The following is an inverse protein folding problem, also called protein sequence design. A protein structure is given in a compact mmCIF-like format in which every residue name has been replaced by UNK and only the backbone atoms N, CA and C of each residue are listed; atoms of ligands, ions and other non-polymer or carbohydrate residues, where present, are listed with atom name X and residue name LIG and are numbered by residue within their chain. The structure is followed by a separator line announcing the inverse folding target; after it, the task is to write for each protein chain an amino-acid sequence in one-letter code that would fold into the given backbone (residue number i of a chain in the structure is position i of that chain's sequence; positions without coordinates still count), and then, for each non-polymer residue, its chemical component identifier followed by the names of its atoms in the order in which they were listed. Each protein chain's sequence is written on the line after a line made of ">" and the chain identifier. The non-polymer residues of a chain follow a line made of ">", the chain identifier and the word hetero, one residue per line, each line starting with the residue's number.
data_IF_035355229157
#
_entry.id   IF_035355229157
#
_cell.length_a   1.000
_cell.length_b   1.000
_cell.length_c   1.000
_cell.angle_alpha   90.00
_cell.angle_beta   90.00
_cell.angle_gamma   90.00
#
_symmetry.space_group_name_H-M   'P 1'
#
loop_
_entity.id
_entity.type
_entity.pdbx_description
1 polymer ?
#
# COMPACT_ATOMS: atom_id res chain seq x y z
N UNK A 1 7.22 -67.82 68.78
CA UNK A 1 6.32 -67.39 67.40
C UNK A 1 5.45 -66.68 67.56
N UNK A 2 5.61 -65.42 67.58
CA UNK A 2 4.59 -64.59 66.52
C UNK A 2 3.49 -64.60 66.99
N UNK A 3 3.04 -62.77 66.97
CA UNK A 3 3.95 -61.49 66.47
C UNK A 3 3.05 -60.28 67.38
N UNK A 4 3.71 -59.74 68.21
CA UNK A 4 3.26 -58.27 69.19
C UNK A 4 2.91 -57.06 68.46
N UNK A 5 1.54 -56.87 67.96
CA UNK A 5 1.12 -55.63 68.01
C UNK A 5 0.43 -54.66 68.93
N UNK A 6 1.33 -54.09 69.50
CA UNK A 6 0.93 -52.93 70.68
C UNK A 6 -0.24 -52.11 69.93
N UNK A 7 -1.20 -52.26 70.66
CA UNK A 7 -2.54 -51.49 70.42
C UNK A 7 -1.82 -50.17 71.43
N UNK A 8 -1.62 -48.77 70.80
CA UNK A 8 -2.04 -48.17 72.02
C UNK A 8 -3.16 -47.41 71.40
N UNK A 9 -3.30 -46.98 72.71
CA UNK A 9 -4.66 -45.92 73.10
C UNK A 9 -4.46 -44.56 72.36
N UNK A 10 -6.09 -44.23 72.55
CA UNK A 10 -6.12 -42.72 72.04
C UNK A 10 -7.32 -42.32 71.28
N UNK A 11 -8.45 -43.29 71.39
CA UNK A 11 -9.38 -42.33 70.45
C UNK A 11 -9.62 -40.68 71.25
N UNK A 12 -10.37 -39.95 70.37
CA UNK A 12 -10.71 -38.71 70.57
C UNK A 12 -9.89 -37.56 69.61
N UNK A 13 -9.53 -37.77 68.77
CA UNK A 13 -8.66 -36.57 68.05
C UNK A 13 -10.10 -36.42 66.91
N UNK A 14 -11.50 -35.90 67.42
CA UNK A 14 -12.32 -34.99 66.06
C UNK A 14 -11.81 -34.21 64.92
N UNK A 15 -11.33 -34.90 63.93
CA UNK A 15 -10.93 -34.34 62.94
C UNK A 15 -12.30 -33.27 62.30
N UNK A 16 -11.72 -31.44 62.45
CA UNK A 16 -12.69 -30.76 61.98
C UNK A 16 -13.23 -31.42 60.77
N UNK A 17 -14.13 -32.03 60.43
CA UNK A 17 -15.24 -32.32 58.66
C UNK A 17 -14.67 -30.92 58.22
N UNK A 18 -13.70 -30.38 57.22
CA UNK A 18 -13.24 -29.57 56.21
C UNK A 18 -14.66 -29.26 55.48
N UNK A 19 -15.92 -29.63 55.94
CA UNK A 19 -17.18 -29.12 54.98
C UNK A 19 -17.64 -27.73 55.88
N UNK A 20 -17.42 -27.44 56.58
CA UNK A 20 -17.62 -26.27 57.21
C UNK A 20 -16.59 -25.11 56.90
N UNK A 21 -15.65 -24.66 56.00
CA UNK A 21 -14.69 -23.63 55.55
C UNK A 21 -14.91 -23.34 54.27
N UNK A 22 -16.06 -24.48 53.60
CA UNK A 22 -16.30 -24.05 52.21
C UNK A 22 -17.32 -23.09 51.82
N UNK A 23 -18.53 -22.41 53.13
CA UNK A 23 -19.80 -22.23 52.83
C UNK A 23 -19.79 -20.61 53.09
N UNK A 24 -18.87 -19.98 53.31
CA UNK A 24 -18.23 -18.09 53.31
C UNK A 24 -17.54 -17.44 52.40
N UNK A 25 -17.33 -17.75 51.38
CA UNK A 25 -16.74 -16.87 50.41
C UNK A 25 -16.96 -17.14 49.19
N UNK A 26 -18.74 -16.99 49.07
CA UNK A 26 -19.05 -16.70 47.69
C UNK A 26 -18.64 -15.30 47.67
N UNK A 27 -17.76 -14.80 46.88
CA UNK A 27 -17.43 -13.69 46.07
C UNK A 27 -16.40 -13.63 45.77
N UNK A 28 -15.79 -14.23 45.16
CA UNK A 28 -14.19 -14.64 44.63
C UNK A 28 -14.44 -12.97 43.26
N UNK A 29 -14.09 -11.97 43.34
CA UNK A 29 -14.58 -11.41 42.53
C UNK A 29 -13.92 -11.35 40.94
N UNK A 30 -15.08 -11.52 40.21
CA UNK A 30 -14.50 -11.86 38.66
C UNK A 30 -13.64 -10.77 38.55
N UNK A 31 -12.56 -11.69 37.87
CA UNK A 31 -10.94 -10.75 37.89
C UNK A 31 -10.80 -9.96 37.08
N UNK A 32 -10.27 -9.09 37.52
CA UNK A 32 -10.30 -7.75 36.89
C UNK A 32 -9.65 -7.62 35.55
N UNK A 33 -10.78 -8.11 34.36
CA UNK A 33 -10.13 -7.87 33.22
C UNK A 33 -9.21 -6.49 32.95
N UNK A 34 -8.21 -6.14 33.29
CA UNK A 34 -7.15 -5.04 32.99
C UNK A 34 -6.38 -5.50 31.18
N UNK A 35 -6.82 -4.69 31.07
CA UNK A 35 -6.00 -4.73 29.34
C UNK A 35 -4.68 -4.53 29.47
N UNK A 36 -3.60 -5.61 28.60
CA UNK A 36 -2.30 -5.97 28.59
C UNK A 36 -2.53 -4.55 28.05
N UNK A 37 -0.91 -4.24 27.81
CA UNK A 37 -0.12 -3.16 27.21
C UNK A 37 -0.58 -3.26 25.38
N UNK A 38 -1.33 -2.02 25.09
CA UNK A 38 -1.60 -2.11 23.42
C UNK A 38 -0.65 -1.84 23.08
N UNK A 39 0.02 -2.36 21.84
CA UNK A 39 1.03 -2.42 21.18
C UNK A 39 0.25 -1.73 19.63
N UNK A 40 0.22 -0.82 19.03
CA UNK A 40 -0.23 -0.36 18.11
C UNK A 40 0.83 -1.35 16.93
N UNK A 41 -0.21 -2.56 16.13
CA UNK A 41 0.42 -3.26 15.19
C UNK A 41 0.03 -2.37 13.45
N UNK A 42 1.56 -2.40 13.17
CA UNK A 42 1.09 -2.07 11.04
C UNK A 42 -0.09 -2.91 11.31
N UNK A 43 -0.53 -2.32 9.65
CA UNK A 43 -1.42 -2.89 9.29
C UNK A 43 -1.06 -4.42 8.41
N UNK A 44 -0.11 -4.54 7.75
CA UNK A 44 0.64 -5.77 7.02
C UNK A 44 0.84 -6.79 8.12
N UNK A 45 1.24 -6.47 9.31
CA UNK A 45 1.37 -7.27 10.17
C UNK A 45 0.45 -7.77 10.70
N UNK A 46 -1.00 -7.49 11.03
CA UNK A 46 -2.04 -7.83 11.09
C UNK A 46 -3.04 -8.65 10.08
N UNK A 47 -2.68 -8.15 9.35
CA UNK A 47 -3.09 -9.22 8.07
C UNK A 47 -2.28 -10.37 7.95
N UNK A 48 -1.05 -10.43 7.71
CA UNK A 48 -0.17 -11.47 8.01
C UNK A 48 -0.64 -12.67 9.80
N UNK A 49 -0.98 -11.75 10.96
CA UNK A 49 -1.34 -12.63 11.93
C UNK A 49 -2.61 -13.12 11.64
N UNK A 50 -3.41 -12.50 10.77
CA UNK A 50 -4.73 -13.20 10.32
C UNK A 50 -4.55 -14.36 9.11
N UNK A 51 -3.90 -13.97 8.36
CA UNK A 51 -3.39 -14.99 7.11
C UNK A 51 -2.96 -16.34 7.64
N UNK A 52 -1.90 -16.13 8.87
CA UNK A 52 -1.06 -16.95 9.64
C UNK A 52 -2.48 -18.12 10.07
N UNK A 53 -2.98 -17.77 10.86
CA UNK A 53 -4.58 -18.36 11.02
C UNK A 53 -5.13 -18.93 10.30
N UNK A 54 -5.09 -18.58 9.39
CA UNK A 54 -6.34 -18.94 8.36
C UNK A 54 -5.48 -19.85 6.94
N UNK A 55 -4.39 -20.22 7.04
CA UNK A 55 -3.69 -21.11 6.54
C UNK A 55 -4.20 -22.48 6.72
N UNK A 56 -4.13 -23.18 5.71
CA UNK A 56 -4.97 -24.41 5.17
C UNK A 56 -3.62 -25.52 5.26
N UNK A 57 -3.64 -26.76 6.03
CA UNK A 57 -2.79 -27.55 6.10
C UNK A 57 -2.05 -27.71 7.16
N UNK A 58 -2.20 -26.98 7.84
CA UNK A 58 -1.32 -26.48 9.47
C UNK A 58 -2.37 -26.90 10.81
N UNK A 59 -2.04 -28.02 11.51
CA UNK A 59 -2.99 -27.63 12.63
C UNK A 59 -2.82 -26.41 13.48
N UNK A 60 -4.16 -26.09 14.24
CA UNK A 60 -4.66 -25.05 14.60
C UNK A 60 -3.60 -24.55 15.89
N UNK A 61 -3.00 -25.24 16.71
CA UNK A 61 -2.32 -24.70 18.01
C UNK A 61 -1.20 -24.27 16.82
N UNK A 62 -0.57 -24.94 15.74
CA UNK A 62 0.67 -24.78 15.32
C UNK A 62 0.51 -23.21 14.82
N UNK A 63 -0.79 -23.14 13.64
CA UNK A 63 -1.39 -21.68 13.28
C UNK A 63 -1.22 -20.92 14.13
N UNK A 64 -1.22 -20.99 15.37
CA UNK A 64 -1.56 -19.97 16.30
C UNK A 64 -0.16 -19.76 17.13
N UNK A 65 0.79 -20.30 17.07
CA UNK A 65 2.41 -20.00 16.79
C UNK A 65 2.44 -19.39 15.86
N UNK A 66 2.43 -20.03 14.46
CA UNK A 66 2.89 -19.15 13.25
C UNK A 66 2.78 -17.63 13.53
N UNK A 67 1.09 -17.65 13.42
CA UNK A 67 0.99 -16.21 13.64
C UNK A 67 1.59 -15.22 14.67
N UNK A 68 1.69 -15.53 15.83
CA UNK A 68 2.24 -14.75 17.43
C UNK A 68 3.66 -14.11 16.82
N UNK A 69 4.66 -15.01 16.14
CA UNK A 69 5.70 -14.99 15.54
C UNK A 69 5.34 -13.74 14.07
N UNK A 70 4.52 -13.87 13.98
CA UNK A 70 4.54 -12.76 12.85
C UNK A 70 4.26 -11.38 13.40
N UNK A 71 4.19 -11.27 14.81
CA UNK A 71 3.58 -10.35 15.37
C UNK A 71 5.13 -9.86 15.50
N UNK A 72 6.02 -10.31 15.67
CA UNK A 72 7.39 -10.32 16.35
C UNK A 72 8.52 -10.02 15.10
N UNK A 73 8.07 -10.18 13.56
CA UNK A 73 8.46 -9.46 12.51
C UNK A 73 8.55 -8.14 12.58
N UNK A 74 9.82 -7.28 11.99
CA UNK A 74 10.02 -6.16 11.91
C UNK A 74 9.62 -5.65 10.76
N UNK A 75 8.84 -5.03 10.31
CA UNK A 75 7.80 -4.26 8.98
C UNK A 75 9.13 -4.04 7.90
N UNK A 76 9.72 -3.29 8.07
CA UNK A 76 11.01 -2.66 7.30
C UNK A 76 11.49 -4.29 6.29
N UNK A 77 11.75 -5.25 7.13
CA UNK A 77 12.64 -6.18 7.01
C UNK A 77 11.82 -7.82 7.32
N UNK A 78 11.33 -8.78 6.42
CA UNK A 78 10.33 -9.61 6.81
C UNK A 78 11.15 -10.52 6.72
N UNK A 79 12.56 -10.50 6.11
CA UNK A 79 13.56 -11.81 6.62
C UNK A 79 14.26 -11.94 7.75
N UNK A 80 14.51 -10.60 8.35
CA UNK A 80 15.31 -10.47 9.96
C UNK A 80 15.18 -11.42 10.94
N UNK A 81 15.86 -11.24 11.98
CA UNK A 81 15.93 -12.43 13.23
C UNK A 81 14.34 -11.92 13.75
N UNK A 82 13.99 -12.42 14.27
CA UNK A 82 12.90 -12.76 15.16
C UNK A 82 13.17 -12.57 16.76
N UNK A 83 12.92 -12.04 17.42
CA UNK A 83 13.24 -11.53 18.66
C UNK A 83 11.81 -11.98 19.64
N UNK A 84 11.78 -12.93 19.89
CA UNK A 84 11.05 -13.47 20.93
C UNK A 84 11.35 -14.75 21.93
N UNK A 85 11.17 -14.07 23.24
CA UNK A 85 11.30 -15.45 24.26
C UNK A 85 10.15 -16.11 23.99
N UNK A 86 10.34 -17.56 24.57
CA UNK A 86 9.50 -18.39 23.97
C UNK A 86 8.47 -18.88 25.09
N UNK A 87 8.91 -18.04 26.27
CA UNK A 87 7.68 -17.42 27.27
C UNK A 87 6.27 -16.70 26.85
N UNK A 88 7.05 -15.83 26.39
CA UNK A 88 5.95 -14.64 25.96
C UNK A 88 5.31 -15.26 25.06
N UNK A 89 5.54 -16.22 23.99
CA UNK A 89 4.96 -16.93 22.69
C UNK A 89 3.73 -17.87 23.63
N UNK A 90 4.44 -19.05 24.31
CA UNK A 90 3.68 -19.87 25.41
C UNK A 90 2.26 -19.15 26.16
N UNK A 91 2.63 -18.29 26.53
CA UNK A 91 1.74 -16.98 27.38
C UNK A 91 0.71 -16.63 26.35
N UNK A 92 1.02 -16.51 25.52
CA UNK A 92 0.26 -15.47 24.22
C UNK A 92 -1.17 -17.05 23.69
N UNK A 93 -0.39 -17.30 23.16
CA UNK A 93 -1.21 -19.16 22.94
C UNK A 93 -2.14 -19.92 23.63
N UNK A 94 -1.45 -19.31 24.95
CA UNK A 94 -1.96 -20.53 26.26
C UNK A 94 -1.26 -21.60 26.39
N UNK A 95 -0.43 -22.21 25.99
CA UNK A 95 0.42 -23.66 25.93
C UNK A 95 1.61 -23.13 27.07
N UNK A 96 2.06 -24.64 27.01
CA UNK A 96 3.42 -24.92 27.80
C UNK A 96 4.50 -24.28 26.75
N UNK A 97 5.36 -23.87 27.24
CA UNK A 97 6.87 -23.74 26.69
C UNK A 97 7.24 -25.48 25.65
N UNK A 98 7.30 -26.01 26.45
CA UNK A 98 7.60 -27.42 25.76
C UNK A 98 6.84 -27.24 24.80
N UNK A 99 5.53 -27.14 24.97
CA UNK A 99 4.57 -27.16 23.43
C UNK A 99 4.85 -26.14 22.41
N UNK A 100 5.44 -24.94 22.19
CA UNK A 100 5.82 -24.05 21.61
C UNK A 100 7.21 -24.81 21.02
N UNK A 101 8.19 -25.52 21.93
CA UNK A 101 9.38 -26.57 21.24
C UNK A 101 8.90 -27.06 20.02
N UNK A 102 7.66 -28.01 20.34
CA UNK A 102 7.45 -28.80 19.54
C UNK A 102 6.46 -28.02 18.00
N UNK A 103 6.03 -26.99 18.46
CA UNK A 103 5.51 -26.23 17.11
C UNK A 103 6.40 -25.76 16.64
N UNK A 104 7.35 -25.62 16.82
CA UNK A 104 8.49 -24.71 16.29
C UNK A 104 8.81 -25.93 15.71
N UNK A 105 9.38 -26.94 16.12
CA UNK A 105 9.92 -28.09 15.25
C UNK A 105 9.10 -28.48 13.83
N UNK A 106 7.82 -28.31 13.76
CA UNK A 106 6.90 -28.50 12.72
C UNK A 106 7.05 -27.70 12.03
N UNK A 107 7.40 -26.39 12.43
CA UNK A 107 6.76 -25.47 11.27
C UNK A 107 8.17 -25.09 10.62
N UNK A 108 9.52 -25.63 11.82
CA UNK A 108 10.99 -25.71 10.69
C UNK A 108 10.79 -27.09 9.96
N UNK A 109 10.71 -28.19 10.12
CA UNK A 109 10.27 -29.75 9.03
C UNK A 109 9.54 -29.27 7.96
N UNK A 110 8.22 -28.13 7.68
CA UNK A 110 7.75 -27.33 6.86
C UNK A 110 8.22 -26.47 6.46
N UNK A 111 9.51 -26.08 6.50
CA UNK A 111 10.39 -25.37 5.58
C UNK A 111 9.36 -23.76 6.02
N UNK A 112 9.02 -23.30 6.81
CA UNK A 112 8.14 -22.38 7.70
C UNK A 112 8.94 -21.05 8.16
N UNK A 113 10.14 -21.98 8.83
CA UNK A 113 11.13 -21.18 9.66
C UNK A 113 12.37 -21.75 9.61
N UNK A 114 13.23 -20.67 9.85
CA UNK A 114 14.60 -21.06 9.93
C UNK A 114 15.81 -20.59 10.99
N UNK A 115 16.26 -21.25 11.35
CA UNK A 115 17.13 -21.25 12.69
C UNK A 115 18.23 -21.03 12.34
N UNK A 116 18.72 -19.65 12.45
CA UNK A 116 20.40 -19.33 12.44
C UNK A 116 21.25 -19.49 13.10
N UNK A 117 22.16 -19.80 12.26
CA UNK A 117 23.77 -20.17 12.58
C UNK A 117 24.00 -19.56 14.34
N UNK A 118 24.60 -20.33 15.42
CA UNK A 118 24.86 -18.85 16.67
C UNK A 118 26.09 -18.61 16.26
N UNK A 119 26.15 -17.48 16.18
CA UNK A 119 27.31 -16.56 16.29
C UNK A 119 27.78 -15.95 17.26
N UNK A 120 29.23 -15.96 17.42
CA UNK A 120 30.04 -16.01 18.75
C UNK A 120 30.33 -14.20 18.71
N UNK A 121 29.39 -14.13 20.09
CA UNK A 121 29.65 -12.00 20.49
C UNK A 121 31.10 -12.04 20.71
N UNK A 122 31.16 -10.70 19.32
CA UNK A 122 32.65 -10.60 19.22
C UNK A 122 33.60 -9.83 20.69
N UNK A 123 32.40 -9.13 21.62
CA UNK A 123 33.13 -8.85 22.51
C UNK A 123 33.19 -9.26 23.84
N UNK A 124 32.73 -10.50 24.12
CA UNK A 124 32.35 -11.71 25.44
C UNK A 124 32.74 -13.24 24.68
N UNK A 125 32.87 -13.77 23.70
CA UNK A 125 32.87 -15.05 23.24
C UNK A 125 32.22 -15.79 23.47
N UNK A 126 31.00 -15.67 24.01
CA UNK A 126 29.93 -16.15 24.37
C UNK A 126 28.85 -16.38 23.08
N UNK A 127 28.52 -17.40 23.18
CA UNK A 127 27.34 -17.91 21.89
C UNK A 127 26.21 -16.11 21.76
N UNK A 128 25.78 -15.98 20.93
CA UNK A 128 24.69 -15.31 20.68
C UNK A 128 23.72 -16.54 21.26
N UNK A 129 22.21 -16.37 21.52
CA UNK A 129 20.93 -16.85 21.16
C UNK A 129 20.74 -17.12 19.71
N UNK A 130 20.24 -18.38 19.60
CA UNK A 130 19.82 -18.70 18.06
C UNK A 130 18.92 -18.14 17.99
N UNK A 131 18.73 -17.36 16.73
CA UNK A 131 17.89 -16.67 16.38
C UNK A 131 16.94 -17.14 15.42
N UNK A 132 15.49 -17.17 15.18
CA UNK A 132 14.79 -17.65 14.39
C UNK A 132 14.38 -16.43 13.24
N UNK A 133 14.28 -17.20 12.21
CA UNK A 133 13.65 -16.06 11.03
C UNK A 133 12.28 -17.28 10.02
N UNK A 134 11.92 -16.28 9.46
CA UNK A 134 10.98 -16.65 8.61
C UNK A 134 11.50 -16.90 7.57
N UNK A 135 10.91 -18.35 6.97
CA UNK A 135 11.30 -18.22 5.19
C UNK A 135 10.85 -17.62 4.40
N UNK A 136 11.42 -17.07 3.35
CA UNK A 136 10.48 -16.63 1.53
C UNK A 136 9.16 -17.23 2.16
N UNK A 137 9.07 -18.89 1.66
CA UNK A 137 8.10 -19.39 1.51
C UNK A 137 7.02 -19.22 2.79
N UNK A 138 7.09 -18.72 4.04
CA UNK A 138 6.57 -18.68 5.14
C UNK A 138 5.89 -16.74 4.73
N UNK A 139 7.14 -15.93 4.22
CA UNK A 139 6.70 -14.78 4.15
C UNK A 139 5.65 -14.64 2.71
N UNK A 140 5.65 -15.26 1.96
CA UNK A 140 4.48 -15.49 0.96
C UNK A 140 3.44 -15.99 1.55
N UNK A 141 3.13 -17.15 1.78
CA UNK A 141 2.07 -17.84 2.17
C UNK A 141 0.73 -16.87 3.38
N UNK A 142 1.90 -15.73 3.86
CA UNK A 142 1.60 -14.98 5.20
C UNK A 142 0.94 -13.53 3.89
N UNK A 143 1.44 -13.81 2.90
CA UNK A 143 1.64 -12.00 2.85
C UNK A 143 2.17 -11.07 3.43
N UNK A 144 2.98 -11.18 4.12
CA UNK A 144 4.04 -10.01 3.98
C UNK A 144 5.03 -9.61 3.07
N UNK A 145 5.18 -10.53 2.06
CA UNK A 145 5.78 -10.15 0.93
C UNK A 145 4.63 -9.96 0.00
N UNK A 146 4.75 -8.88 -1.31
CA UNK A 146 3.43 -9.26 -2.51
C UNK A 146 4.27 -9.60 -3.60
N UNK A 147 3.67 -11.06 -3.90
CA UNK A 147 4.02 -12.30 -4.71
C UNK A 147 3.85 -11.49 -6.30
N UNK A 148 3.58 -10.41 -6.45
CA UNK A 148 3.72 -9.61 -7.95
C UNK A 148 4.74 -9.61 -8.88
N UNK A 149 5.33 -10.69 -8.64
CA UNK A 149 5.87 -10.80 -10.15
C UNK A 149 5.77 -11.86 -11.12
N UNK A 150 4.26 -12.54 -11.11
CA UNK A 150 3.50 -13.13 -11.87
C UNK A 150 1.77 -12.82 -11.38
N UNK A 151 1.23 -13.00 -12.19
CA UNK A 151 -0.06 -12.51 -13.17
C UNK A 151 -0.60 -11.04 -12.78
N UNK A 152 -0.28 -10.14 -13.58
CA UNK A 152 -0.93 -8.81 -13.96
C UNK A 152 -2.37 -9.48 -13.87
N UNK A 153 -3.23 -10.03 -12.97
CA UNK A 153 -4.76 -9.60 -13.20
C UNK A 153 -4.86 -8.01 -12.96
N UNK A 154 -5.36 -7.35 -14.14
CA UNK A 154 -5.98 -6.55 -14.46
C UNK A 154 -6.96 -6.73 -13.37
N UNK A 155 -7.16 -5.45 -12.46
CA UNK A 155 -8.36 -5.65 -11.39
C UNK A 155 -9.83 -5.89 -12.03
N UNK A 156 -10.16 -6.27 -12.49
CA UNK A 156 -11.90 -6.57 -12.84
C UNK A 156 -12.47 -5.15 -12.86
N UNK A 157 -12.69 -4.66 -13.93
CA UNK A 157 -13.27 -3.39 -13.47
C UNK A 157 -14.91 -3.65 -12.86
N UNK A 158 -15.08 -3.01 -11.60
CA UNK A 158 -15.83 -3.12 -10.94
C UNK A 158 -17.26 -1.72 -11.51
N UNK A 159 -18.18 -2.58 -12.33
CA UNK A 159 -18.82 -1.72 -13.34
C UNK A 159 -20.14 -2.72 -13.73
N UNK A 160 -20.32 -3.61 -12.71
CA UNK A 160 -21.96 -4.07 -13.05
C UNK A 160 -22.79 -3.26 -11.37
N UNK A 161 -23.78 -3.13 -11.69
CA UNK A 161 -24.85 -2.74 -10.93
C UNK A 161 -25.46 -3.95 -10.57
N UNK A 162 -25.52 -4.36 -9.16
CA UNK A 162 -26.93 -3.56 -8.62
C UNK A 162 -27.38 -4.30 -7.11
N UNK A 163 -27.77 -3.37 -6.29
CA UNK A 163 -28.36 -3.80 -5.14
C UNK A 163 -27.50 -3.26 -4.04
N UNK A 164 -28.05 -1.99 -3.16
CA UNK A 164 -28.29 -1.29 -2.30
C UNK A 164 -27.86 -2.48 -0.82
N UNK A 165 -26.70 -2.22 -0.49
CA UNK A 165 -26.61 -2.77 1.48
C UNK A 165 -25.74 -1.90 1.77
N UNK A 166 -25.75 -0.91 2.60
CA UNK A 166 -25.35 0.11 3.85
C UNK A 166 -23.92 -0.47 4.09
N UNK A 167 -23.03 0.56 3.86
CA UNK A 167 -21.76 1.03 4.74
C UNK A 167 -20.77 2.11 3.79
N UNK A 168 -21.51 3.42 3.83
CA UNK A 168 -20.03 3.99 3.14
C UNK A 168 -18.99 3.89 3.82
N UNK A 169 -17.58 3.85 3.44
CA UNK A 169 -16.06 3.94 3.70
C UNK A 169 -16.37 5.43 2.96
N UNK A 170 -16.50 6.10 4.28
CA UNK A 170 -15.91 7.90 3.93
C UNK A 170 -14.65 8.16 3.09
N UNK A 171 -14.34 7.59 1.94
CA UNK A 171 -13.32 7.58 1.50
C UNK A 171 -13.03 9.58 1.37
N UNK A 172 -12.15 9.85 2.59
CA UNK A 172 -11.84 11.41 2.50
C UNK A 172 -11.26 12.19 1.46
N UNK A 173 -11.90 12.88 0.88
CA UNK A 173 -11.10 13.54 -0.40
C UNK A 173 -9.99 14.35 -0.72
N UNK A 174 -8.90 14.21 0.97
CA UNK A 174 -8.05 14.93 1.29
C UNK A 174 -7.04 13.57 1.35
N UNK A 175 -6.92 13.08 0.65
CA UNK A 175 -5.33 11.88 0.26
C UNK A 175 -4.60 12.84 -0.17
N UNK A 176 -3.46 13.58 0.62
CA UNK A 176 -2.12 14.17 0.74
C UNK A 176 -1.36 12.86 -0.47
N UNK A 177 -0.86 13.46 -1.00
CA UNK A 177 -0.02 12.98 -2.32
C UNK A 177 0.95 12.13 -1.61
N UNK A 178 1.29 10.89 -1.86
CA UNK A 178 2.17 10.10 -1.29
C UNK A 178 3.67 10.56 -0.99
N UNK A 179 3.66 10.69 0.40
CA UNK A 179 5.23 10.83 0.70
C UNK A 179 6.52 10.00 0.49
N UNK A 180 7.01 10.29 -0.57
CA UNK A 180 8.16 9.37 -0.65
C UNK A 180 8.90 9.35 0.99
N UNK A 181 9.14 8.53 1.43
CA UNK A 181 10.38 8.69 2.69
C UNK A 181 10.07 10.00 3.64
N UNK A 182 8.94 9.80 3.77
CA UNK A 182 8.42 10.95 4.33
C UNK A 182 8.33 12.66 4.33
N UNK A 183 9.10 13.10 3.31
CA UNK A 183 9.42 14.32 3.28
C UNK A 183 8.15 14.38 1.66
N UNK A 184 7.56 15.78 1.92
CA UNK A 184 6.42 16.33 0.74
C UNK A 184 7.89 16.30 -0.81
N UNK A 185 7.11 15.68 -1.34
CA UNK A 185 7.63 15.77 -2.93
C UNK A 185 8.99 16.90 -3.68
N UNK A 186 7.73 18.22 -3.14
CA UNK A 186 8.53 20.08 -3.40
C UNK A 186 9.70 19.81 -3.03
N UNK A 187 10.24 19.40 -1.76
CA UNK A 187 11.04 19.30 -0.95
C UNK A 187 12.61 18.73 -1.02
N UNK A 188 11.85 17.08 -1.57
CA UNK A 188 12.68 15.78 -1.94
C UNK A 188 13.78 16.02 -2.37
N UNK A 189 13.57 17.28 -3.57
CA UNK A 189 15.30 17.31 -4.15
C UNK A 189 16.47 18.15 -3.73
N UNK A 190 15.96 19.40 -2.37
CA UNK A 190 16.92 19.46 -1.65
C UNK A 190 18.09 18.61 -0.54
N UNK A 191 17.38 17.43 -0.97
CA UNK A 191 18.33 16.14 -0.50
C UNK A 191 19.68 15.94 -1.02
N UNK A 192 18.96 15.86 -2.22
CA UNK A 192 20.54 16.14 -3.16
C UNK A 192 21.39 17.20 -3.27
N UNK A 193 20.97 18.29 -2.46
CA UNK A 193 21.93 19.51 -2.46
C UNK A 193 22.78 19.37 -1.16
N UNK A 194 22.83 18.20 -0.80
CA UNK A 194 23.51 17.80 0.83
C UNK A 194 22.90 18.68 1.98
N UNK A 195 21.37 18.70 1.39
CA UNK A 195 20.54 19.18 3.15
C UNK A 195 19.96 17.87 3.45
N UNK A 196 20.36 17.35 5.24
CA UNK A 196 19.63 16.23 5.60
C UNK A 196 18.16 16.17 5.70
N UNK A 197 17.88 15.24 5.48
CA UNK A 197 15.95 15.51 5.81
C UNK A 197 15.95 15.64 7.19
N UNK A 198 16.37 15.37 8.87
CA UNK A 198 16.37 16.69 9.69
C UNK A 198 17.00 17.61 9.85
N UNK A 199 17.74 18.49 8.47
CA UNK A 199 17.79 19.40 8.47
C UNK A 199 16.01 20.15 7.75
N UNK A 200 16.05 19.86 6.71
CA UNK A 200 14.36 20.09 6.28
C UNK A 200 13.58 19.92 7.09
N UNK A 201 13.28 18.97 7.79
CA UNK A 201 12.06 19.10 9.38
C UNK A 201 12.43 20.15 10.05
N UNK A 202 13.01 20.41 10.65
CA UNK A 202 13.74 21.73 11.11
C UNK A 202 13.28 22.93 10.25
N UNK A 203 13.72 23.29 9.61
CA UNK A 203 13.61 24.38 8.63
C UNK A 203 11.64 24.29 8.33
N UNK A 204 11.00 23.35 8.36
CA UNK A 204 9.76 23.28 7.72
C UNK A 204 9.21 24.04 9.47
N UNK A 205 10.08 23.37 10.71
CA UNK A 205 9.37 24.43 11.83
C UNK A 205 9.50 25.45 12.03
N UNK A 206 11.03 25.87 11.87
CA UNK A 206 11.00 27.09 12.12
C UNK A 206 10.09 28.14 11.11
N UNK A 207 9.77 27.84 9.53
CA UNK A 207 9.18 28.34 9.13
C UNK A 207 7.67 28.68 9.14
N UNK A 208 7.24 27.66 9.65
CA UNK A 208 5.93 27.38 10.68
C UNK A 208 5.71 28.12 11.30
N UNK A 209 6.47 28.51 13.06
CA UNK A 209 6.96 29.10 13.65
C UNK A 209 6.22 30.64 13.30
N UNK A 210 7.17 30.89 12.53
CA UNK A 210 6.69 32.48 11.82
C UNK A 210 5.62 32.69 10.48
N UNK A 211 4.42 31.71 11.01
CA UNK A 211 3.24 31.14 9.82
C UNK A 211 3.90 31.35 8.35
N UNK A 212 4.83 30.68 7.97
CA UNK A 212 4.94 30.27 6.46
C UNK A 212 5.20 29.17 6.33
N UNK A 213 5.64 28.71 5.24
CA UNK A 213 5.48 27.37 4.51
C UNK A 213 7.17 27.36 3.62
N UNK A 214 7.71 26.37 4.17
CA UNK A 214 8.91 26.30 3.29
C UNK A 214 9.03 25.77 2.15
N UNK A 215 8.04 25.11 1.34
CA UNK A 215 7.25 24.66 0.28
C UNK A 215 7.52 26.36 -0.81
N UNK A 216 6.88 26.97 -0.04
CA UNK A 216 6.28 28.64 -0.93
C UNK A 216 7.84 29.05 -1.06
N UNK A 217 7.99 29.18 0.25
CA UNK A 217 9.87 30.09 -0.32
C UNK A 217 10.88 29.14 -1.32
N UNK A 218 10.48 27.70 -1.18
CA UNK A 218 11.49 26.59 -1.99
C UNK A 218 11.12 27.15 -3.49
N UNK A 219 9.30 27.11 -3.78
CA UNK A 219 9.32 27.41 -5.06
C UNK A 219 9.71 28.98 -5.69
N UNK A 220 10.12 29.82 -4.94
CA UNK A 220 10.07 31.35 -5.39
C UNK A 220 11.32 31.15 -5.25
N UNK A 221 12.22 30.72 -4.49
CA UNK A 221 13.95 30.74 -4.85
C UNK A 221 14.45 29.75 -5.82
N UNK A 222 13.46 29.24 -6.51
CA UNK A 222 14.02 27.48 -6.81
C UNK A 222 15.36 28.06 -7.82
N UNK A 223 15.33 28.37 -8.16
CA UNK A 223 16.36 29.53 -9.38
C UNK A 223 17.75 29.51 -8.75
N UNK A 224 17.65 30.38 -7.80
CA UNK A 224 19.16 30.79 -6.70
C UNK A 224 19.93 29.84 -6.07
N UNK A 225 18.72 28.29 -5.58
CA UNK A 225 19.00 27.59 -4.34
C UNK A 225 19.74 26.70 -5.70
N UNK A 226 19.80 26.32 -7.09
CA UNK A 226 20.67 25.64 -7.40
C UNK A 226 21.80 25.74 -7.30
N UNK A 227 22.54 26.62 -7.21
CA UNK A 227 24.65 27.01 -6.93
C UNK A 227 24.58 26.93 -5.50
N UNK A 228 23.82 26.86 -4.56
CA UNK A 228 23.89 26.55 -3.59
C UNK A 228 23.96 25.26 -2.88
N UNK A 229 24.99 25.01 -1.90
CA UNK A 229 25.30 23.32 -1.11
C UNK A 229 25.33 23.55 0.03
N UNK A 230 24.54 22.21 1.00
CA UNK A 230 25.26 21.69 2.21
C UNK A 230 24.69 22.84 3.09
N UNK A 231 25.66 23.24 4.17
CA UNK A 231 25.09 23.85 5.46
C UNK A 231 25.30 26.04 4.99
N UNK A 232 25.79 25.91 3.91
CA UNK A 232 25.15 26.94 3.12
C UNK A 232 23.59 27.47 3.08
N UNK A 233 23.03 26.25 2.39
CA UNK A 233 21.92 26.41 1.81
C UNK A 233 21.01 26.03 3.03
N UNK A 234 21.51 25.70 4.21
CA UNK A 234 20.54 25.59 5.20
C UNK A 234 20.29 27.13 6.16
N UNK A 235 21.78 27.84 5.74
CA UNK A 235 21.73 28.97 6.52
C UNK A 235 20.84 30.02 5.66
N UNK A 236 21.04 30.08 4.78
CA UNK A 236 20.17 30.81 3.97
C UNK A 236 18.56 30.70 3.68
N UNK A 237 17.98 29.50 3.88
CA UNK A 237 16.53 29.13 4.34
C UNK A 237 16.30 29.34 5.35
N UNK A 238 17.14 29.01 6.26
CA UNK A 238 16.86 29.42 7.53
C UNK A 238 16.28 31.39 7.63
N UNK A 239 17.74 31.85 7.13
CA UNK A 239 17.09 33.60 7.09
C UNK A 239 16.31 33.84 6.62
N UNK A 240 16.18 33.30 5.52
CA UNK A 240 14.40 33.77 4.53
C UNK A 240 13.38 33.17 5.34
N UNK A 241 13.42 31.89 6.12
CA UNK A 241 11.88 31.60 6.77
C UNK A 241 12.15 32.38 8.13
N UNK A 242 13.02 32.77 8.97
CA UNK A 242 12.65 33.93 9.25
C UNK A 242 12.59 35.37 9.24
N UNK A 243 12.90 36.05 8.24
CA UNK A 243 12.82 36.98 7.61
C UNK A 243 11.97 37.29 7.86
N UNK A 244 11.14 38.77 6.84
CA UNK A 244 10.20 39.50 7.12
C UNK A 244 9.16 39.39 5.63
N UNK A 245 9.62 38.56 4.75
CA UNK A 245 9.61 38.74 3.42
C UNK A 245 8.22 38.13 3.55
N UNK A 246 7.28 37.81 3.00
CA UNK A 246 6.04 37.16 2.22
C UNK A 246 6.44 36.40 0.77
N UNK A 247 6.12 34.93 1.23
CA UNK A 247 6.70 34.21 -0.09
C UNK A 247 5.14 33.80 -0.74
N UNK A 248 3.94 34.25 0.35
CA UNK A 248 2.99 32.85 -0.34
C UNK A 248 2.41 33.13 -1.57
N UNK A 249 2.34 34.85 -2.09
CA UNK A 249 1.53 35.05 -3.17
C UNK A 249 2.34 34.87 -4.57
N UNK A 250 3.68 35.35 -4.58
CA UNK A 250 4.49 35.14 -5.54
C UNK A 250 4.89 33.33 -5.77
N UNK A 251 4.60 32.55 -4.82
CA UNK A 251 4.69 30.94 -4.66
C UNK A 251 3.61 30.18 -5.38
N UNK A 252 2.24 31.05 -4.98
CA UNK A 252 0.91 30.59 -5.35
C UNK A 252 0.80 31.21 -6.95
N UNK A 253 1.27 32.24 -7.71
CA UNK A 253 1.51 32.72 -8.83
C UNK A 253 2.37 31.78 -9.55
N UNK A 254 3.34 30.81 -9.14
CA UNK A 254 4.39 30.30 -9.73
C UNK A 254 3.63 28.87 -10.00
N UNK A 255 3.39 28.25 -9.04
CA UNK A 255 2.56 26.83 -8.90
C UNK A 255 1.34 27.15 -10.06
N UNK A 256 0.88 28.54 -10.17
CA UNK A 256 -0.57 28.26 -11.23
C UNK A 256 0.67 27.87 -12.27
N UNK A 257 1.10 29.01 -12.72
CA UNK A 257 2.25 28.39 -13.98
C UNK A 257 2.71 27.56 -14.28
N UNK A 258 3.26 26.74 -13.18
CA UNK A 258 3.71 25.01 -13.49
C UNK A 258 2.26 24.16 -13.67
N UNK A 259 1.35 24.57 -12.70
CA UNK A 259 0.07 23.13 -13.40
C UNK A 259 -0.42 23.85 -14.78
N UNK A 260 -0.48 25.13 -15.30
CA UNK A 260 -0.76 25.53 -16.33
C UNK A 260 -0.03 24.97 -17.64
N UNK A 261 1.18 25.22 -17.35
CA UNK A 261 2.13 24.65 -18.02
C UNK A 261 1.82 23.41 -18.63
N UNK A 262 1.83 22.27 -17.42
CA UNK A 262 1.91 20.89 -17.45
C UNK A 262 0.90 20.54 -18.23
N UNK A 263 -0.59 21.21 -17.80
CA UNK A 263 -2.01 20.71 -18.29
C UNK A 263 -2.12 21.28 -19.66
N UNK A 264 -1.29 22.10 -20.22
CA UNK A 264 -1.14 22.69 -21.74
C UNK A 264 -0.03 21.12 -22.28
N UNK A 265 0.95 20.55 -21.88
CA UNK A 265 1.98 19.24 -22.39
C UNK A 265 0.96 18.87 -22.39
N UNK A 266 -0.30 18.25 -21.28
CA UNK A 266 -0.58 16.79 -20.98
C UNK A 266 -1.76 16.71 -22.24
N UNK A 267 -2.39 18.37 -22.45
CA UNK A 267 -3.14 18.37 -23.76
C UNK A 267 -2.33 18.42 -24.81
N UNK A 268 -1.15 18.48 -25.32
CA UNK A 268 -0.27 18.39 -26.21
C UNK A 268 0.28 16.81 -26.75
N UNK A 269 0.34 16.06 -25.67
CA UNK A 269 0.36 14.63 -25.66
C UNK A 269 -0.73 13.82 -25.88
N UNK A 270 -1.91 14.65 -25.45
CA UNK A 270 -3.09 13.57 -25.43
C UNK A 270 -3.50 13.85 -27.33
N UNK A 271 -3.14 15.17 -27.59
CA UNK A 271 -3.65 15.28 -28.95
C UNK A 271 -2.64 14.67 -29.92
N UNK A 272 -1.15 14.16 -29.72
CA UNK A 272 0.14 13.75 -30.37
C UNK A 272 -0.34 12.11 -30.34
N UNK A 273 -1.09 11.92 -29.33
CA UNK A 273 -0.92 10.18 -28.76
C UNK A 273 -2.55 9.77 -30.27
N UNK A 274 -3.65 10.22 -30.21
CA UNK A 274 -5.02 10.57 -30.72
C UNK A 274 -4.11 11.12 -32.04
N UNK A 275 -3.99 11.64 -32.53
CA UNK A 275 -3.42 11.98 -33.81
C UNK A 275 -2.56 10.56 -34.65
N UNK A 276 -1.92 9.90 -33.87
CA UNK A 276 -0.84 8.80 -33.59
C UNK A 276 -1.62 7.43 -34.30
N UNK A 277 -2.91 7.16 -33.12
CA UNK A 277 -3.53 6.24 -33.10
C UNK A 277 -4.63 5.94 -34.15
N UNK A 278 -5.05 7.49 -34.77
CA UNK A 278 -6.35 7.55 -35.68
C UNK A 278 -6.01 8.22 -36.93
N UNK A 279 -4.79 8.09 -37.24
CA UNK A 279 -4.50 8.81 -38.26
C UNK A 279 -4.83 7.60 -39.83
N UNK A 280 -5.32 8.00 -40.53
CA UNK A 280 -6.38 7.04 -41.89
C UNK A 280 -6.95 6.12 -40.98
N UNK A 281 -7.79 6.18 -40.01
CA UNK A 281 -8.71 5.70 -39.75
C UNK A 281 -10.16 6.26 -39.92
N UNK A 282 -11.45 5.38 -40.44
CA UNK A 282 -12.40 5.89 -39.99
C UNK A 282 -13.36 5.73 -38.80
N UNK A 283 -14.23 6.66 -38.41
CA UNK A 283 -14.79 7.07 -37.14
C UNK A 283 -16.57 6.99 -37.64
N UNK A 284 -17.42 6.13 -36.89
CA UNK A 284 -18.99 6.37 -37.66
C UNK A 284 -19.60 7.00 -35.68
N UNK A 285 -20.21 7.56 -35.92
CA UNK A 285 -21.39 7.76 -34.32
C UNK A 285 -22.15 6.54 -33.99
N UNK A 286 -22.34 6.13 -32.74
CA UNK A 286 -23.10 5.00 -32.06
C UNK A 286 -24.54 5.08 -33.25
N UNK A 287 -24.64 6.13 -33.67
CA UNK A 287 -26.36 5.87 -34.59
C UNK A 287 -25.96 5.21 -36.08
N UNK A 288 -24.37 5.38 -36.06
CA UNK A 288 -24.28 5.34 -37.52
C UNK A 288 -24.94 5.70 -38.84
N UNK A 289 -25.22 7.49 -38.27
CA UNK A 289 -25.65 8.01 -39.40
C UNK A 289 -24.45 8.93 -40.34
N UNK A 290 -23.23 9.28 -39.29
CA UNK A 290 -22.03 10.10 -39.92
C UNK A 290 -21.34 9.13 -39.85
N UNK A 291 -20.14 9.33 -41.12
CA UNK A 291 -19.21 8.43 -41.27
C UNK A 291 -17.97 9.77 -41.24
N UNK A 292 -16.80 9.29 -40.14
CA UNK A 292 -15.51 10.99 -39.87
C UNK A 292 -14.60 10.15 -40.57
N UNK A 293 -13.90 11.07 -41.57
CA UNK A 293 -12.65 9.83 -42.34
C UNK A 293 -11.69 11.00 -42.09
N UNK A 294 -10.28 10.19 -41.37
CA UNK A 294 -9.17 11.04 -40.45
C UNK A 294 -8.20 10.78 -42.06
N UNK A 295 -7.85 12.00 -42.13
CA UNK A 295 -6.50 11.66 -43.65
C UNK A 295 -5.69 11.08 -42.71
N UNK A 296 -4.46 10.57 -43.58
CA UNK A 296 -3.90 9.74 -42.97
C UNK A 296 -2.49 10.59 -42.28
N UNK A 297 -2.41 11.65 -42.61
CA UNK A 297 -1.56 12.94 -41.27
C UNK A 297 -2.02 13.51 -40.25
N UNK A 298 -3.30 13.29 -40.15
CA UNK A 298 -4.33 13.24 -39.04
C UNK A 298 -4.86 15.26 -38.92
N UNK A 299 -4.88 15.42 -40.26
CA UNK A 299 -4.62 17.27 -40.67
C UNK A 299 -6.09 17.59 -40.68
N UNK A 300 -6.81 16.89 -41.58
CA UNK A 300 -8.35 16.99 -41.62
C UNK A 300 -8.94 15.43 -41.29
N UNK A 301 -10.12 16.10 -41.00
CA UNK A 301 -11.31 14.76 -40.71
C UNK A 301 -12.63 15.43 -41.61
N UNK A 302 -12.98 14.33 -43.02
CA UNK A 302 -13.69 14.09 -43.53
C UNK A 302 -15.39 14.06 -43.04
N UNK A 303 -16.63 14.73 -42.97
CA UNK A 303 -17.64 13.88 -42.61
C UNK A 303 -19.21 13.71 -43.73
N UNK A 304 -18.75 12.05 -43.73
CA UNK A 304 -19.88 12.05 -45.16
C UNK A 304 -21.41 12.01 -44.16
N UNK A 305 -22.35 12.39 -44.47
CA UNK A 305 -23.57 12.40 -44.22
C UNK A 305 -24.35 12.38 -45.38
N UNK A 306 -25.16 10.84 -45.47
CA UNK A 306 -26.27 10.79 -46.58
C UNK A 306 -26.12 11.89 -48.15
N UNK A 307 -25.59 11.78 -48.69
CA UNK A 307 -25.51 12.67 -50.34
C UNK A 307 -24.43 13.96 -49.70
N UNK A 308 -24.49 14.33 -48.27
CA UNK A 308 -23.07 15.49 -48.14
C UNK A 308 -21.87 15.37 -48.17
N UNK A 309 -20.72 15.87 -48.07
CA UNK A 309 -19.32 15.52 -47.62
C UNK A 309 -18.94 16.83 -47.32
N UNK A 310 -18.50 17.05 -46.21
CA UNK A 310 -17.39 18.11 -45.68
C UNK A 310 -16.53 18.05 -45.62
N UNK A 311 -15.36 18.50 -45.46
CA UNK A 311 -13.56 18.62 -45.04
C UNK A 311 -13.48 19.47 -44.20
N UNK A 312 -13.22 19.56 -42.65
CA UNK A 312 -12.75 20.27 -42.01
C UNK A 312 -11.17 20.48 -41.27
N UNK A 313 -10.65 20.92 -40.94
CA UNK A 313 -9.19 21.05 -39.92
C UNK A 313 -9.29 20.38 -38.72
N UNK A 314 -8.21 19.51 -38.41
CA UNK A 314 -8.18 18.95 -36.76
C UNK A 314 -7.62 19.56 -36.58
N UNK A 315 -7.94 21.10 -35.92
CA UNK A 315 -6.88 22.07 -35.22
C UNK A 315 -6.89 21.24 -34.08
N UNK A 316 -8.35 21.15 -33.04
CA UNK A 316 -8.72 21.07 -32.04
C UNK A 316 -8.97 19.53 -31.89
N UNK A 317 -8.09 18.14 -31.21
CA UNK A 317 -8.49 16.97 -31.31
C UNK A 317 -9.42 16.87 -29.41
N UNK A 318 -9.73 18.24 -28.39
CA UNK A 318 -9.67 17.46 -27.21
C UNK A 318 -11.34 16.85 -27.78
N UNK A 319 -12.27 17.88 -28.11
CA UNK A 319 -13.51 17.76 -28.48
C UNK A 319 -14.08 16.11 -28.97
N UNK A 320 -12.63 15.75 -30.06
CA UNK A 320 -12.62 13.97 -30.59
C UNK A 320 -12.70 13.25 -29.62
N UNK A 321 -11.52 13.38 -28.30
CA UNK A 321 -11.49 12.80 -27.59
C UNK A 321 -12.55 12.46 -26.46
N UNK A 322 -12.68 13.72 -26.19
CA UNK A 322 -14.07 13.32 -25.73
C UNK A 322 -15.55 12.53 -25.78
N UNK A 323 -15.41 12.77 -27.13
CA UNK A 323 -16.83 12.14 -28.15
C UNK A 323 -16.22 10.78 -27.70
N UNK A 324 -15.05 10.08 -28.04
CA UNK A 324 -14.82 8.68 -28.22
C UNK A 324 -14.73 8.12 -26.39
N UNK A 325 -14.84 9.36 -25.73
CA UNK A 325 -14.58 8.67 -24.22
C UNK A 325 -16.34 8.52 -23.83
N UNK A 326 -16.75 9.66 -24.47
CA UNK A 326 -18.54 9.12 -24.05
C UNK A 326 -18.83 8.26 -24.79
N UNK A 327 -18.41 7.41 -25.69
CA UNK A 327 -18.56 6.42 -26.49
C UNK A 327 -19.70 7.03 -27.47
N UNK A 328 -20.02 7.77 -27.99
CA UNK A 328 -20.31 8.76 -29.35
C UNK A 328 -19.58 8.37 -30.41
N UNK A 329 -18.43 8.65 -30.33
CA UNK A 329 -17.34 7.84 -31.58
C UNK A 329 -17.02 6.19 -31.20
N UNK A 330 -17.14 5.21 -32.40
CA UNK A 330 -16.62 4.30 -32.69
C UNK A 330 -15.84 4.03 -34.01
N UNK A 331 -15.05 3.11 -33.71
CA UNK A 331 -14.77 2.33 -35.35
C UNK A 331 -15.30 2.27 -36.33
N UNK A 332 -15.53 2.70 -37.18
CA UNK A 332 -16.49 1.92 -38.21
C UNK A 332 -16.20 1.06 -39.01
N UNK A 333 -16.88 -0.32 -39.03
CA UNK A 333 -16.88 -1.47 -39.52
C UNK A 333 -17.15 -1.21 -41.24
N UNK A 334 -16.79 -2.37 -41.76
CA UNK A 334 -16.34 -2.29 -43.07
C UNK A 334 -18.14 -2.25 -43.85
N UNK A 335 -19.13 -3.09 -42.92
CA UNK A 335 -20.60 -2.93 -43.47
C UNK A 335 -20.74 -1.52 -43.42
N UNK A 336 -20.68 -0.47 -42.09
CA UNK A 336 -20.75 0.82 -42.39
C UNK A 336 -20.04 1.82 -43.11
N UNK A 337 -19.07 1.71 -43.65
CA UNK A 337 -17.57 2.12 -45.11
C UNK A 337 -18.44 2.06 -46.31
N UNK A 338 -19.14 0.41 -46.22
CA UNK A 338 -19.79 0.06 -47.76
C UNK A 338 -20.94 0.51 -47.90
N UNK A 339 -21.60 0.79 -47.04
CA UNK A 339 -23.01 2.10 -47.03
C UNK A 339 -22.84 3.17 -46.95
N UNK A 340 -21.89 3.68 -47.07
CA UNK A 340 -21.54 5.52 -47.34
C UNK A 340 -20.60 5.35 -48.33
N UNK A 341 -20.67 4.47 -49.22
CA UNK A 341 -19.70 4.00 -50.60
C UNK A 341 -18.47 4.13 -50.47
N UNK A 342 -17.52 3.93 -49.54
CA UNK A 342 -16.10 4.03 -49.48
C UNK A 342 -15.55 3.30 -49.57
N UNK A 343 -15.79 1.41 -49.30
CA UNK A 343 -15.39 0.20 -49.84
C UNK A 343 -16.73 0.41 -51.24
N UNK A 344 -15.62 0.02 -52.27
CA UNK A 344 -15.87 -0.63 -53.58
C UNK A 344 -16.60 -2.35 -53.29
N UNK A 345 -18.04 -2.31 -53.71
CA UNK A 345 -18.36 -3.88 -53.40
C UNK A 345 -17.47 -5.29 -53.71
N UNK A 346 -15.89 -5.32 -54.41
CA UNK A 346 -15.30 -6.00 -55.23
C UNK A 346 -13.87 -6.17 -54.38
N UNK A 347 -14.13 -6.47 -53.22
CA UNK A 347 -12.91 -7.46 -52.34
C UNK A 347 -13.24 -8.62 -51.30
N UNK A 348 -14.27 -9.18 -51.92
CA UNK A 348 -14.63 -10.71 -50.87
C UNK A 348 -15.06 -11.53 -52.40
N UNK A 349 -13.91 -12.40 -52.77
CA UNK A 349 -13.54 -13.25 -53.70
C UNK A 349 -11.82 -13.40 -53.46
N UNK A 350 -11.42 -13.64 -52.77
CA UNK A 350 -10.03 -14.34 -53.18
C UNK A 350 -9.28 -15.16 -51.83
N UNK A 351 -10.22 -16.13 -51.42
CA UNK A 351 -9.51 -17.05 -50.61
C UNK A 351 -9.80 -18.06 -50.98
N UNK A 352 -9.34 -18.86 -52.21
CA UNK A 352 -9.29 -20.41 -52.20
C UNK A 352 -7.64 -21.36 -52.32
#
# INVERSE_FOLDING_TARGET
>A
MSIAQHLVAGEDVTYPRETEKRARTTSSPLPQLSPQKRRNLPNRILRAYDAAKHLTGLPRSVRSTLAELCRFVPQNEPFAPIFAHKDVIAERIGADERTVYRHLATLRQLELIEVLPQERKSRSGRFAVARLRLTRKACELVGLIDTNDDVIHTPPHDKMSDRHTLTEPTISKNQRSALVGALPKDLAWLTGQGLSRAGIFKLMGQAKQHGKRLSDIVTVVATYLRDLKGGKLFAYLSALACGPTDFAVPAANERQRQQDAAEAQRVKQRAKLFRQRFAGTTLTNRAQTKLYVIDAQARFVEVVQAGYSATGPLTETEPWIARLRSGDLRLATAEVERAFGRLSPLAALSLN
#
